data_IF_335226904092
#
_entry.id   IF_335226904092
#
_cell.length_a   1.000
_cell.length_b   1.000
_cell.length_c   1.000
_cell.angle_alpha   90.00
_cell.angle_beta   90.00
_cell.angle_gamma   90.00
#
_symmetry.space_group_name_H-M   'P 1'
#
loop_
_entity.id
_entity.type
_entity.pdbx_description
1 polymer ?
#
# COMPACT_ATOMS: atom_id res chain seq x y z
N UNK A 1 -6.67 -17.87 -24.98
CA UNK A 1 -7.88 -17.16 -24.65
C UNK A 1 -7.68 -15.74 -24.48
N UNK A 2 -9.13 -15.00 -25.06
CA UNK A 2 -8.70 -13.82 -25.11
C UNK A 2 -8.67 -12.88 -24.21
N UNK A 3 -7.33 -12.24 -23.66
CA UNK A 3 -7.73 -10.99 -22.75
C UNK A 3 -8.56 -10.11 -22.94
N UNK A 4 -9.82 -10.12 -22.15
CA UNK A 4 -10.93 -9.49 -22.08
C UNK A 4 -10.31 -7.83 -22.04
N UNK A 5 -9.89 -6.84 -23.10
CA UNK A 5 -9.68 -5.48 -22.74
C UNK A 5 -10.60 -4.61 -22.40
N UNK A 6 -10.85 -4.46 -21.24
CA UNK A 6 -12.21 -3.36 -20.89
C UNK A 6 -12.98 -2.90 -22.03
N UNK A 7 -14.15 -2.82 -22.17
CA UNK A 7 -14.91 -1.71 -22.77
C UNK A 7 -14.41 -0.49 -22.51
N UNK A 8 -14.47 0.31 -23.86
CA UNK A 8 -13.37 1.72 -23.95
C UNK A 8 -14.94 2.60 -23.30
N UNK A 9 -14.98 2.81 -22.06
CA UNK A 9 -15.62 4.04 -21.10
C UNK A 9 -15.46 3.53 -19.31
N UNK A 10 -15.17 2.42 -18.77
CA UNK A 10 -14.99 2.03 -17.69
C UNK A 10 -13.90 2.88 -17.21
N UNK A 11 -14.20 2.95 -15.60
CA UNK A 11 -13.02 3.77 -15.34
C UNK A 11 -12.01 2.53 -14.41
N UNK A 12 -10.69 1.94 -14.67
CA UNK A 12 -10.12 0.87 -13.88
C UNK A 12 -9.79 0.76 -12.30
N UNK A 13 -10.40 1.96 -11.92
CA UNK A 13 -10.02 2.16 -10.50
C UNK A 13 -11.32 1.70 -10.01
N UNK A 14 -12.42 1.24 -10.46
CA UNK A 14 -13.89 0.93 -9.92
C UNK A 14 -14.07 -0.65 -10.07
N UNK A 15 -13.61 -1.25 -8.93
CA UNK A 15 -14.05 -2.70 -9.37
C UNK A 15 -14.81 -3.11 -8.87
N UNK A 16 -14.87 -4.74 -7.91
CA UNK A 16 -15.91 -4.79 -7.64
C UNK A 16 -16.27 -4.14 -6.25
N UNK A 17 -17.53 -4.44 -5.16
CA UNK A 17 -17.75 -4.11 -3.85
C UNK A 17 -18.07 -5.43 -2.87
N UNK A 18 -17.87 -4.65 -1.51
CA UNK A 18 -18.31 -5.81 -0.59
C UNK A 18 -18.50 -4.44 0.77
N UNK A 19 -19.21 -5.29 1.36
CA UNK A 19 -19.35 -4.73 2.40
C UNK A 19 -18.78 -4.73 3.92
N UNK A 20 -17.82 -4.41 4.69
CA UNK A 20 -17.06 -4.20 5.93
C UNK A 20 -17.63 -3.54 7.07
N UNK A 21 -17.95 -3.89 7.93
CA UNK A 21 -18.69 -3.09 8.82
C UNK A 21 -19.89 -2.13 7.68
N UNK A 22 -19.90 -0.86 8.45
CA UNK A 22 -20.32 0.37 7.84
C UNK A 22 -19.66 1.03 6.48
N UNK A 23 -18.56 0.23 6.09
CA UNK A 23 -18.01 0.75 5.07
C UNK A 23 -17.91 0.15 3.74
N UNK A 24 -18.27 0.44 2.60
CA UNK A 24 -18.70 -0.42 1.19
C UNK A 24 -17.55 -0.29 0.22
N UNK A 25 -16.27 -1.26 0.86
CA UNK A 25 -15.11 -1.55 0.25
C UNK A 25 -15.07 -1.72 -1.46
N UNK A 26 -14.62 -0.99 -2.42
CA UNK A 26 -14.27 -0.86 -3.29
C UNK A 26 -12.84 -1.95 -3.05
N UNK A 27 -12.87 -3.05 -4.43
CA UNK A 27 -11.51 -3.94 -4.83
C UNK A 27 -11.27 -3.88 -5.93
N UNK A 28 -10.20 -3.81 -6.46
CA UNK A 28 -9.66 -5.32 -7.69
C UNK A 28 -9.72 -6.34 -7.28
N UNK A 29 -9.98 -7.21 -8.34
CA UNK A 29 -9.60 -8.85 -8.40
C UNK A 29 -9.23 -9.12 -9.60
N UNK A 30 -8.41 -9.81 -9.90
CA UNK A 30 -7.86 -10.77 -10.81
C UNK A 30 -7.01 -12.01 -10.28
N UNK A 31 -6.94 -12.88 -11.40
CA UNK A 31 -6.46 -14.14 -10.81
C UNK A 31 -7.20 -15.21 -10.36
N UNK A 32 -6.49 -15.95 -10.49
CA UNK A 32 -6.78 -17.60 -9.43
C UNK A 32 -5.70 -17.87 -9.03
N UNK A 33 -6.54 -19.18 -7.55
CA UNK A 33 -5.39 -19.85 -6.99
C UNK A 33 -5.42 -19.10 -5.53
N UNK A 34 -3.78 -19.16 -4.62
CA UNK A 34 -3.94 -18.63 -3.47
C UNK A 34 -4.28 -17.03 -3.18
N UNK A 35 -4.75 -16.83 -2.17
CA UNK A 35 -5.46 -15.18 -2.23
C UNK A 35 -3.83 -14.39 -2.11
N UNK A 36 -3.88 -13.22 -2.27
CA UNK A 36 -2.85 -12.35 -2.53
C UNK A 36 -3.47 -10.70 -2.17
N UNK A 37 -3.59 -10.46 -0.85
CA UNK A 37 -3.96 -9.38 -0.52
C UNK A 37 -3.10 -8.17 -0.39
N UNK A 38 -3.32 -7.12 -1.52
CA UNK A 38 -2.02 -5.61 -1.69
C UNK A 38 -2.88 -4.61 -1.14
N UNK A 39 -1.96 -3.70 -0.24
CA UNK A 39 -2.52 -3.16 0.56
C UNK A 39 -1.60 -1.68 0.31
N UNK A 40 -2.24 -0.57 -0.42
CA UNK A 40 -1.92 0.50 -0.76
C UNK A 40 -1.02 1.66 -0.07
N UNK A 41 -0.33 2.80 -0.58
CA UNK A 41 0.22 3.87 0.73
C UNK A 41 -0.89 4.57 0.78
N UNK A 42 -0.64 5.46 1.62
CA UNK A 42 -1.16 7.10 1.55
C UNK A 42 -1.24 7.90 1.47
N UNK A 43 -0.80 8.14 -0.11
CA UNK A 43 -0.61 9.16 -0.84
C UNK A 43 -1.71 9.67 -1.45
N UNK A 44 -1.82 11.34 -1.54
CA UNK A 44 -3.01 12.02 -2.11
C UNK A 44 -3.38 11.19 -3.16
N UNK A 45 -4.82 11.53 -3.45
CA UNK A 45 -5.27 10.97 -5.31
C UNK A 45 -5.27 8.81 -5.43
N UNK A 46 -4.58 8.01 -4.37
CA UNK A 46 -4.34 6.76 -4.28
C UNK A 46 -5.82 6.00 -4.12
N UNK A 47 -5.05 5.13 -4.95
CA UNK A 47 -6.30 4.14 -5.52
C UNK A 47 -5.42 2.69 -5.49
N UNK A 48 -6.54 1.61 -5.12
CA UNK A 48 -5.86 0.04 -5.36
C UNK A 48 -5.04 0.24 -6.85
N UNK A 49 -5.52 0.78 -7.88
CA UNK A 49 -5.28 0.44 -9.16
C UNK A 49 -4.03 1.44 -9.51
N UNK A 50 -3.94 2.66 -8.98
CA UNK A 50 -3.22 3.78 -9.03
C UNK A 50 -1.85 3.55 -8.24
N UNK A 51 -1.83 2.54 -7.35
CA UNK A 51 -0.84 1.66 -6.27
C UNK A 51 -0.19 0.90 -7.12
N UNK A 52 -1.23 0.13 -8.10
CA UNK A 52 -0.48 -1.65 -8.52
C UNK A 52 -0.97 -1.79 -9.53
N UNK A 53 -1.23 -1.04 -10.27
CA UNK A 53 -1.71 -1.49 -11.90
C UNK A 53 -0.48 -1.93 -12.74
N UNK A 54 0.63 -1.69 -12.47
CA UNK A 54 1.79 -1.78 -12.95
C UNK A 54 2.10 -3.99 -12.76
N UNK A 55 1.80 -4.07 -11.93
CA UNK A 55 2.49 -5.30 -10.44
C UNK A 55 0.87 -6.08 -10.61
N UNK A 56 -0.25 -5.82 -11.53
CA UNK A 56 -1.17 -6.23 -10.73
C UNK A 56 -1.38 -7.93 -12.32
N UNK A 57 -1.21 -7.63 -13.33
CA UNK A 57 -0.93 -8.79 -13.91
C UNK A 57 -0.21 -9.29 -14.05
N UNK A 58 1.37 -9.38 -13.88
CA UNK A 58 2.42 -10.25 -13.38
C UNK A 58 1.86 -10.85 -12.29
N UNK A 59 1.49 -10.23 -10.89
CA UNK A 59 0.87 -11.19 -9.77
C UNK A 59 0.02 -12.05 -9.86
N UNK A 60 -1.22 -11.67 -10.93
CA UNK A 60 -2.20 -12.90 -10.72
C UNK A 60 -2.14 -13.70 -11.96
N UNK A 61 -1.27 -13.63 -12.26
CA UNK A 61 -0.47 -15.21 -13.36
C UNK A 61 -0.59 -15.94 -12.59
N UNK A 62 -0.24 -16.07 -10.68
CA UNK A 62 0.18 -16.56 -9.98
C UNK A 62 -0.43 -16.77 -8.46
N UNK A 63 -1.42 -15.73 -8.73
CA UNK A 63 -2.12 -15.72 -7.46
C UNK A 63 -3.62 -15.26 -7.68
N UNK A 64 -4.53 -15.57 -6.59
CA UNK A 64 -6.32 -15.06 -6.77
C UNK A 64 -5.56 -13.41 -6.08
N UNK A 65 -5.49 -11.84 -6.83
CA UNK A 65 -4.89 -10.87 -6.35
C UNK A 65 -6.17 -9.81 -5.67
N UNK A 66 -6.04 -9.81 -4.26
CA UNK A 66 -7.70 -8.63 -3.73
C UNK A 66 -6.62 -7.56 -3.73
N UNK A 67 -6.70 -6.31 -4.53
CA UNK A 67 -6.52 -4.86 -3.90
C UNK A 67 -7.52 -4.23 -3.49
N UNK A 68 -8.06 -4.14 -2.39
CA UNK A 68 -9.13 -2.84 -1.64
C UNK A 68 -8.85 -1.55 -1.96
N UNK A 69 -9.58 -0.60 -1.99
CA UNK A 69 -9.35 1.10 -1.57
C UNK A 69 -9.56 0.86 0.21
N UNK A 70 -8.28 1.04 0.86
CA UNK A 70 -9.06 1.31 2.24
C UNK A 70 -9.43 2.75 2.24
N UNK A 71 -10.31 2.95 3.77
CA UNK A 71 -11.40 3.80 4.50
C UNK A 71 -10.42 5.14 3.94
N UNK A 72 -11.59 6.00 3.08
CA UNK A 72 -10.81 7.43 2.97
C UNK A 72 -10.31 7.77 1.64
N UNK A 73 -10.10 6.12 0.66
CA UNK A 73 -9.19 6.46 -0.61
C UNK A 73 -9.68 6.01 -1.49
N UNK A 74 -9.18 5.91 -2.75
CA UNK A 74 -10.05 5.69 -3.91
C UNK A 74 -11.42 5.41 -4.18
N UNK A 75 -12.04 4.83 -4.27
CA UNK A 75 -13.35 4.36 -4.13
C UNK A 75 -14.37 3.96 -3.22
N UNK A 76 -13.75 4.09 -2.19
CA UNK A 76 -14.43 3.00 -0.62
C UNK A 76 -15.51 4.14 0.02
N UNK A 77 -16.60 3.54 -0.02
CA UNK A 77 -17.50 4.61 0.58
C UNK A 77 -17.56 4.68 1.80
N UNK A 78 -17.36 5.58 2.64
CA UNK A 78 -17.52 5.43 3.94
C UNK A 78 -18.61 6.52 4.75
N UNK A 79 -18.94 5.91 5.68
CA UNK A 79 -19.75 6.49 6.72
C UNK A 79 -19.58 8.47 6.85
N UNK A 80 -20.77 8.66 7.15
CA UNK A 80 -20.33 10.66 7.82
C UNK A 80 -20.11 10.36 9.30
N UNK A 81 -18.92 11.25 9.27
CA UNK A 81 -18.02 11.04 10.90
C UNK A 81 -17.20 10.16 10.95
N UNK A 82 -16.25 9.18 9.87
CA UNK A 82 -15.79 8.04 9.63
C UNK A 82 -14.50 8.39 10.30
N UNK A 83 -13.84 7.60 11.10
CA UNK A 83 -12.91 7.64 12.22
C UNK A 83 -11.56 6.82 11.45
N UNK A 84 -10.28 7.68 11.57
CA UNK A 84 -9.38 6.93 10.81
C UNK A 84 -8.22 6.85 11.90
N UNK A 85 -8.10 5.44 11.96
CA UNK A 85 -7.62 4.80 13.06
C UNK A 85 -6.31 3.19 12.63
N UNK A 86 -5.27 3.33 12.99
CA UNK A 86 -4.70 2.36 12.51
C UNK A 86 -5.40 1.12 13.04
N UNK A 87 -6.54 0.98 13.90
CA UNK A 87 -7.40 -0.07 14.26
C UNK A 87 -8.53 -0.06 13.38
N UNK A 88 -8.93 1.32 13.13
CA UNK A 88 -10.36 1.18 11.97
C UNK A 88 -9.77 0.75 10.84
N UNK A 89 -8.35 0.99 10.27
CA UNK A 89 -8.05 0.52 9.04
C UNK A 89 -8.18 -1.43 9.07
N UNK A 90 -7.28 -1.54 10.19
CA UNK A 90 -7.48 -2.81 10.65
C UNK A 90 -8.90 -4.09 10.68
N UNK A 91 -9.73 -3.17 11.45
CA UNK A 91 -11.12 -3.88 11.57
C UNK A 91 -11.86 -3.97 9.88
N UNK A 92 -11.56 -3.00 9.26
CA UNK A 92 -11.94 -2.59 7.76
C UNK A 92 -10.77 -3.84 6.93
N UNK A 93 -9.99 -4.49 7.38
CA UNK A 93 -8.85 -5.43 6.41
C UNK A 93 -9.62 -6.65 6.73
N UNK A 94 -9.97 -6.80 8.20
CA UNK A 94 -10.46 -7.92 9.00
C UNK A 94 -11.76 -8.47 8.43
N UNK A 95 -12.78 -7.22 8.51
CA UNK A 95 -14.08 -7.44 7.98
C UNK A 95 -14.24 -7.99 6.45
N UNK A 96 -13.21 -7.38 5.48
CA UNK A 96 -13.14 -7.73 3.95
C UNK A 96 -12.51 -9.05 3.69
N UNK A 97 -11.73 -9.54 4.72
CA UNK A 97 -11.14 -11.07 4.45
C UNK A 97 -12.39 -12.18 4.50
N UNK A 98 -13.25 -11.90 6.03
CA UNK A 98 -13.71 -12.58 6.29
C UNK A 98 -15.58 -12.46 5.21
N UNK A 99 -16.06 -11.19 5.06
CA UNK A 99 -16.74 -11.02 3.31
C UNK A 99 -16.48 -11.99 2.31
N UNK A 100 -15.32 -12.00 2.25
CA UNK A 100 -14.77 -12.52 1.07
C UNK A 100 -14.83 -14.22 1.38
N UNK A 101 -14.89 -14.72 2.20
CA UNK A 101 -14.80 -15.94 2.90
C UNK A 101 -13.15 -16.67 3.05
N UNK A 102 -12.24 -15.74 3.17
CA UNK A 102 -10.76 -15.63 3.12
C UNK A 102 -10.09 -16.08 4.36
N UNK A 103 -9.71 -17.28 4.93
CA UNK A 103 -9.33 -17.94 5.91
C UNK A 103 -8.01 -17.09 6.30
N UNK A 104 -6.93 -17.47 5.31
CA UNK A 104 -5.96 -17.25 5.25
C UNK A 104 -5.37 -16.44 3.88
N UNK A 105 -4.16 -15.63 3.93
CA UNK A 105 -3.69 -14.61 2.45
C UNK A 105 -2.05 -14.45 2.88
N UNK A 106 -1.37 -14.25 1.28
CA UNK A 106 -0.52 -13.49 1.51
C UNK A 106 -0.91 -12.22 1.40
N UNK A 107 0.24 -11.39 2.15
CA UNK A 107 -0.07 -9.96 2.48
C UNK A 107 1.02 -8.83 1.48
N UNK A 108 0.45 -8.12 0.66
CA UNK A 108 1.86 -6.76 0.17
C UNK A 108 1.35 -6.02 0.78
N UNK A 109 2.26 -4.94 1.24
CA UNK A 109 1.84 -3.68 1.96
C UNK A 109 2.84 -2.77 1.36
N UNK A 110 2.21 -1.95 1.08
CA UNK A 110 3.40 -0.44 0.37
C UNK A 110 2.89 0.50 0.96
N UNK A 111 4.20 0.77 1.99
CA UNK A 111 4.12 2.49 2.72
C UNK A 111 3.15 2.20 4.32
N UNK A 112 1.94 2.80 3.98
CA UNK A 112 0.84 2.90 4.90
C UNK A 112 0.70 1.65 5.59
N UNK A 113 0.42 0.85 4.01
CA UNK A 113 -0.16 -0.37 3.60
C UNK A 113 0.79 -1.37 4.70
N UNK A 114 2.02 -1.18 4.59
CA UNK A 114 3.23 -1.71 5.11
C UNK A 114 2.80 -1.66 6.96
N UNK A 115 2.48 -0.96 7.07
CA UNK A 115 1.90 -0.75 8.49
C UNK A 115 0.50 -1.61 8.65
N UNK A 116 -0.19 -1.57 8.12
CA UNK A 116 -1.46 -2.50 8.28
C UNK A 116 -1.10 -3.87 7.63
N UNK A 117 -0.10 -4.31 7.06
CA UNK A 117 0.33 -5.81 6.90
C UNK A 117 0.88 -6.07 8.31
N UNK A 118 1.53 -5.32 8.79
CA UNK A 118 2.60 -5.54 10.06
C UNK A 118 1.08 -5.80 11.00
N UNK A 119 0.01 -4.74 10.95
CA UNK A 119 -0.94 -4.57 11.91
C UNK A 119 -1.65 -5.81 11.75
N UNK A 120 -2.09 -6.33 10.71
CA UNK A 120 -2.49 -7.56 10.70
C UNK A 120 -1.70 -8.89 11.07
N UNK A 121 -0.34 -9.15 11.06
CA UNK A 121 0.17 -10.15 10.79
C UNK A 121 0.74 -10.37 12.57
N UNK A 122 0.06 -9.10 13.42
CA UNK A 122 0.84 -9.50 14.75
C UNK A 122 -0.66 -9.20 15.41
N UNK A 123 -2.50 -9.02 15.05
CA UNK A 123 -3.01 -9.03 15.81
C UNK A 123 -3.91 -10.42 14.85
N UNK A 124 -3.56 -10.70 14.23
CA UNK A 124 -4.53 -11.92 13.52
C UNK A 124 -3.42 -13.16 12.40
N UNK A 125 -1.96 -13.92 13.23
CA UNK A 125 -1.37 -14.11 12.66
C UNK A 125 -1.54 -15.72 12.20
N UNK A 126 -2.78 -16.47 12.20
CA UNK A 126 -3.11 -17.51 11.46
C UNK A 126 -3.77 -17.13 10.25
N UNK A 127 -4.08 -15.40 9.91
CA UNK A 127 -4.38 -14.93 8.56
C UNK A 127 -3.30 -14.37 7.61
N UNK A 128 -2.48 -14.40 8.24
CA UNK A 128 -1.11 -14.12 7.14
C UNK A 128 -0.30 -15.40 7.04
N UNK A 129 -0.13 -15.80 5.33
CA UNK A 129 0.72 -16.80 5.22
C UNK A 129 1.99 -16.28 5.37
N UNK A 130 2.20 -15.37 4.23
CA UNK A 130 3.41 -14.95 4.36
C UNK A 130 3.24 -13.09 3.98
N UNK A 131 4.12 -12.56 4.37
CA UNK A 131 4.17 -11.12 4.52
C UNK A 131 5.54 -10.33 3.34
N UNK A 132 5.01 -9.58 2.45
CA UNK A 132 5.91 -8.89 1.85
C UNK A 132 5.48 -7.14 2.23
N UNK A 133 6.73 -6.49 2.66
CA UNK A 133 7.09 -5.42 3.21
C UNK A 133 7.82 -4.13 2.26
N UNK A 134 6.89 -3.37 1.78
CA UNK A 134 7.46 -2.68 0.55
C UNK A 134 7.50 -1.03 1.22
N UNK A 135 8.67 -0.19 1.30
CA UNK A 135 9.26 0.69 1.44
C UNK A 135 8.21 1.48 3.16
N UNK A 136 7.83 0.20 4.14
CA UNK A 136 7.17 -0.05 4.94
C UNK A 136 7.00 1.04 6.02
N UNK A 137 6.02 1.47 6.64
CA UNK A 137 5.95 2.18 7.75
C UNK A 137 5.64 1.22 8.53
N UNK A 138 6.00 0.86 10.13
CA UNK A 138 5.67 0.38 11.38
C UNK A 138 6.75 0.27 12.46
N UNK A 139 7.67 1.06 11.93
CA UNK A 139 8.97 0.80 13.07
C UNK A 139 9.01 2.71 13.50
N UNK A 140 9.13 2.67 14.59
CA UNK A 140 9.73 4.41 15.13
C UNK A 140 10.52 5.05 13.69
N UNK A 141 10.50 6.51 13.76
CA UNK A 141 11.46 7.40 13.04
C UNK A 141 10.71 8.91 13.06
N UNK A 142 11.98 9.18 13.14
CA UNK A 142 11.76 10.96 12.96
C UNK A 142 11.34 11.28 11.60
N UNK A 143 9.89 11.78 11.57
CA UNK A 143 8.97 12.77 10.31
C UNK A 143 10.00 12.83 9.31
N UNK A 144 10.30 12.50 7.89
CA UNK A 144 10.66 12.87 7.21
C UNK A 144 10.31 13.90 6.31
N UNK A 145 10.88 14.96 5.47
CA UNK A 145 10.71 16.14 4.88
C UNK A 145 9.14 15.23 3.96
N UNK A 146 9.89 14.20 3.31
CA UNK A 146 9.22 13.95 2.11
C UNK A 146 7.97 13.26 2.84
N UNK A 147 7.66 12.99 3.83
CA UNK A 147 6.45 12.02 4.19
C UNK A 147 5.27 12.96 4.93
N UNK A 148 5.92 14.24 5.38
CA UNK A 148 5.17 15.70 5.65
C UNK A 148 4.88 16.34 4.69
N UNK A 149 5.48 16.23 3.62
CA UNK A 149 5.13 16.97 2.45
C UNK A 149 3.90 16.10 2.04
N UNK A 150 3.84 15.29 1.84
CA UNK A 150 2.69 13.61 1.50
C UNK A 150 1.21 13.74 2.70
N UNK A 151 1.32 13.96 3.66
CA UNK A 151 0.79 13.85 4.32
C UNK A 151 0.14 15.45 4.75
N UNK A 152 0.99 16.37 4.22
CA UNK A 152 0.60 17.91 4.65
C UNK A 152 0.08 17.93 2.70
N UNK A 153 -0.03 17.68 1.80
CA UNK A 153 -0.31 17.69 0.76
C UNK A 153 -1.58 18.55 0.74
N UNK A 154 -1.62 19.66 -0.09
CA UNK A 154 -2.50 20.80 -0.29
C UNK A 154 -2.72 20.41 -1.98
N UNK A 155 -4.06 20.35 -2.07
CA UNK A 155 -4.68 20.17 -4.13
C UNK A 155 -4.31 21.38 -4.31
N UNK A 156 -2.93 21.22 -5.62
CA UNK A 156 -2.77 22.07 -6.58
C UNK A 156 -1.95 21.24 -7.70
N UNK A 157 -1.75 21.16 -8.90
CA UNK A 157 -1.55 20.58 -10.14
C UNK A 157 0.45 20.46 -9.81
N UNK A 158 0.85 22.26 -8.94
CA UNK A 158 2.55 22.02 -8.78
C UNK A 158 2.86 21.31 -7.74
N UNK A 159 1.77 20.97 -7.00
CA UNK A 159 1.78 20.86 -5.16
C UNK A 159 2.39 19.02 -5.68
N UNK A 160 1.54 18.21 -6.71
CA UNK A 160 1.54 17.18 -6.96
C UNK A 160 2.51 16.85 -7.90
N UNK A 161 2.76 17.84 -8.73
CA UNK A 161 4.36 17.45 -9.44
C UNK A 161 5.11 17.42 -9.09
N UNK A 162 5.36 18.21 -7.85
CA UNK A 162 6.48 18.33 -6.83
C UNK A 162 6.23 16.60 -6.06
N UNK A 163 5.21 16.21 -5.66
CA UNK A 163 5.11 15.55 -4.96
C UNK A 163 5.84 13.77 -5.84
N UNK A 164 5.37 13.57 -7.18
CA UNK A 164 5.64 12.78 -7.87
C UNK A 164 7.15 12.59 -8.30
N UNK A 165 7.42 13.87 -8.51
CA UNK A 165 9.00 14.23 -9.33
C UNK A 165 10.04 14.28 -8.33
N UNK A 166 9.99 14.71 -7.21
CA UNK A 166 10.84 14.67 -6.27
C UNK A 166 10.71 14.20 -4.97
N UNK A 167 9.70 13.97 -4.74
CA UNK A 167 9.54 13.10 -3.75
C UNK A 167 9.41 11.23 -3.28
N UNK A 168 8.38 10.95 -4.80
CA UNK A 168 8.03 9.51 -4.65
C UNK A 168 9.20 9.21 -5.62
N UNK A 169 9.79 9.20 -7.03
CA UNK A 169 10.10 9.43 -7.53
C UNK A 169 11.72 9.32 -7.53
N UNK A 170 12.61 8.02 -8.08
CA UNK A 170 14.30 8.41 -7.99
C UNK A 170 14.17 8.76 -9.12
N UNK A 171 13.93 8.65 -10.81
CA UNK A 171 13.99 8.94 -12.38
C UNK A 171 12.72 9.60 -12.49
N UNK A 172 12.21 10.68 -12.56
CA UNK A 172 11.18 11.67 -12.95
C UNK A 172 11.08 11.39 -14.71
N UNK A 173 11.75 10.77 -15.17
CA UNK A 173 11.63 10.89 -16.26
C UNK A 173 10.35 10.63 -17.37
N UNK A 174 9.49 9.29 -16.61
CA UNK A 174 8.19 8.88 -17.09
C UNK A 174 7.67 9.60 -16.70
N UNK A 175 7.38 10.57 -15.55
CA UNK A 175 6.33 11.43 -15.03
C UNK A 175 6.08 12.26 -15.83
N UNK A 176 4.43 12.60 -17.22
CA UNK A 176 4.10 13.02 -17.72
C UNK A 176 3.61 14.39 -16.91
N UNK A 177 3.02 15.10 -17.63
CA UNK A 177 2.02 16.49 -17.16
C UNK A 177 0.14 15.42 -16.71
N UNK A 178 0.24 15.40 -17.49
CA UNK A 178 -0.80 14.04 -17.84
C UNK A 178 -0.92 13.19 -16.74
N UNK A 179 0.22 12.55 -16.56
CA UNK A 179 0.08 11.30 -14.99
C UNK A 179 -0.18 12.33 -14.01
N UNK A 180 0.09 13.53 -13.81
CA UNK A 180 0.25 15.09 -12.64
C UNK A 180 -1.49 15.11 -12.49
N UNK A 181 -1.64 15.47 -13.40
CA UNK A 181 -3.05 16.09 -13.79
C UNK A 181 -4.12 15.27 -13.19
N UNK A 182 -3.99 13.72 -13.71
CA UNK A 182 -4.55 12.89 -13.49
C UNK A 182 -4.99 12.31 -12.37
N UNK A 183 -3.82 12.41 -11.21
CA UNK A 183 -3.55 12.29 -9.78
C UNK A 183 -4.17 13.70 -9.31
N UNK A 184 -3.64 14.37 -9.44
CA UNK A 184 -4.52 15.95 -8.56
C UNK A 184 -5.67 15.48 -9.15
N UNK A 185 -6.37 15.06 -10.15
CA UNK A 185 -7.82 15.03 -10.42
C UNK A 185 -8.58 13.80 -9.25
N UNK A 186 -7.71 13.20 -9.12
CA UNK A 186 -8.24 11.73 -8.28
C UNK A 186 -7.64 12.61 -6.78
N UNK A 187 -6.92 13.00 -6.55
CA UNK A 187 -6.96 13.75 -5.19
C UNK A 187 -7.87 14.68 -4.47
N UNK A 188 -8.33 15.13 -5.74
CA UNK A 188 -10.09 16.03 -5.05
C UNK A 188 -11.23 15.15 -4.71
N UNK A 189 -11.10 13.96 -5.18
CA UNK A 189 -12.40 13.16 -4.88
C UNK A 189 -12.53 13.08 -3.19
N UNK A 190 -11.14 12.26 -2.88
CA UNK A 190 -10.77 12.21 -1.32
C UNK A 190 -10.30 13.43 -0.52
N UNK A 191 -10.27 14.81 -0.85
CA UNK A 191 -9.32 15.69 -0.21
C UNK A 191 -9.96 15.92 1.48
N UNK A 192 -11.43 15.73 1.30
CA UNK A 192 -11.88 16.00 2.77
C UNK A 192 -11.54 15.04 3.89
N UNK A 193 -11.45 13.62 3.62
CA UNK A 193 -11.18 12.47 3.80
C UNK A 193 -9.57 12.49 4.21
N UNK A 194 -8.75 12.51 3.04
CA UNK A 194 -7.56 13.02 3.59
C UNK A 194 -6.89 13.93 4.94
N UNK A 195 -7.40 15.59 4.69
CA UNK A 195 -7.32 16.33 5.39
C UNK A 195 -7.27 15.75 6.85
N UNK A 196 -8.28 15.14 7.09
CA UNK A 196 -8.29 14.55 8.47
C UNK A 196 -7.32 13.23 8.78
N UNK A 197 -7.26 12.79 7.87
CA UNK A 197 -6.32 11.55 8.21
C UNK A 197 -5.03 11.64 8.97
N UNK A 198 -4.27 12.93 8.60
CA UNK A 198 -2.93 12.67 9.20
C UNK A 198 -2.86 14.39 9.51
N UNK A 199 -3.51 14.98 10.08
CA UNK A 199 -3.27 16.69 10.57
C UNK A 199 -2.17 16.76 11.32
N UNK A 200 -1.47 18.02 11.44
CA UNK A 200 -0.61 18.23 11.89
C UNK A 200 -0.51 18.65 13.90
N UNK A 201 0.16 18.30 14.54
CA UNK A 201 1.45 17.72 14.07
C UNK A 201 1.99 16.20 14.22
N UNK A 202 2.02 15.86 12.32
CA UNK A 202 2.16 14.68 11.98
C UNK A 202 3.48 13.44 12.31
N UNK A 203 4.01 13.79 13.38
CA UNK A 203 4.92 13.03 13.95
C UNK A 203 4.05 12.06 14.91
N UNK A 204 2.80 12.54 15.28
CA UNK A 204 2.20 11.33 15.68
C UNK A 204 1.42 10.67 15.19
N UNK A 205 1.39 10.62 13.86
CA UNK A 205 1.09 9.86 13.09
C UNK A 205 2.13 8.46 12.77
N UNK A 206 3.04 8.72 12.39
CA UNK A 206 4.44 8.15 12.51
C UNK A 206 4.84 7.38 13.56
N UNK A 207 4.61 7.83 14.85
CA UNK A 207 4.58 6.80 16.19
C UNK A 207 2.83 6.11 16.61
N UNK A 208 1.71 6.92 15.93
CA UNK A 208 0.81 5.84 15.92
C UNK A 208 0.47 4.55 14.93
N UNK A 209 1.00 4.58 13.79
CA UNK A 209 1.48 3.59 13.29
C UNK A 209 3.07 2.73 12.76
N UNK A 210 3.50 2.98 14.09
CA UNK A 210 4.29 2.23 14.51
C UNK A 210 4.43 1.10 15.15
N UNK A 211 4.38 -0.04 15.43
CA UNK A 211 4.23 -1.19 16.22
C UNK A 211 5.41 -1.35 17.46
N UNK A 212 4.77 -2.27 18.64
CA UNK A 212 6.02 -2.27 19.50
C UNK A 212 7.63 -3.38 18.62
N UNK A 213 8.36 -3.92 19.02
CA UNK A 213 9.76 -4.29 19.19
C UNK A 213 9.27 -5.40 19.32
N UNK A 214 8.64 -5.93 20.65
CA UNK A 214 8.41 -7.34 21.44
C UNK A 214 7.47 -8.07 20.13
N UNK A 215 5.90 -7.41 19.31
CA UNK A 215 5.07 -7.47 18.54
C UNK A 215 5.59 -8.37 17.06
N UNK A 216 6.46 -6.93 16.61
CA UNK A 216 7.17 -7.07 15.30
C UNK A 216 8.10 -8.43 15.67
N UNK A 217 8.91 -8.86 16.67
CA UNK A 217 9.48 -10.32 16.32
C UNK A 217 8.84 -11.00 16.80
N UNK A 218 7.04 -11.23 17.62
CA UNK A 218 6.28 -12.28 17.61
C UNK A 218 6.01 -12.68 15.94
N UNK A 219 6.29 -11.70 15.02
CA UNK A 219 5.63 -12.04 13.31
C UNK A 219 6.22 -13.94 13.25
N UNK A 220 5.44 -14.91 12.69
CA UNK A 220 6.09 -15.75 12.38
C UNK A 220 5.57 -16.12 11.44
N UNK A 221 5.13 -15.09 10.63
CA UNK A 221 5.02 -15.30 8.73
C UNK A 221 6.40 -15.24 8.13
N UNK A 222 6.66 -15.85 7.00
CA UNK A 222 8.11 -15.48 6.41
C UNK A 222 8.07 -14.28 5.35
N UNK A 223 8.50 -13.56 5.94
CA UNK A 223 8.96 -11.79 5.20
C UNK A 223 9.70 -11.62 4.15
N UNK A 224 9.47 -11.05 2.90
CA UNK A 224 10.49 -10.48 2.11
C UNK A 224 10.06 -9.04 2.81
N UNK A 225 11.03 -7.87 2.44
CA UNK A 225 11.36 -6.89 2.83
C UNK A 225 11.85 -6.23 1.75
N UNK A 226 11.47 -4.85 0.50
CA UNK A 226 11.50 -4.33 -0.67
C UNK A 226 11.72 -3.51 -0.17
N UNK A 227 12.57 -2.48 -0.53
CA UNK A 227 12.91 -0.81 -0.40
C UNK A 227 13.64 -0.70 -1.52
N UNK A 228 13.48 1.03 -2.01
CA UNK A 228 14.08 1.78 -2.75
C UNK A 228 15.53 2.20 -1.43
N UNK A 229 16.33 2.26 -2.15
CA UNK A 229 17.83 2.70 -1.64
C UNK A 229 17.49 4.50 -1.30
N UNK A 230 16.99 5.20 -2.14
CA UNK A 230 17.18 6.63 -2.74
C UNK A 230 15.43 7.23 -1.83
N UNK A 231 14.79 5.91 -1.41
CA UNK A 231 13.29 6.59 -0.84
C UNK A 231 13.56 7.69 0.10
N UNK A 232 12.51 9.18 -0.48
CA UNK A 232 12.84 9.96 0.57
C UNK A 232 11.49 10.56 1.38
N UNK A 233 10.64 9.27 1.24
CA UNK A 233 9.76 9.59 2.34
C UNK A 233 9.86 8.45 3.37
N UNK A 234 10.05 7.01 3.29
CA UNK A 234 10.26 6.65 4.40
C UNK A 234 12.19 6.09 4.63
N UNK A 235 12.78 6.31 5.39
CA UNK A 235 13.69 6.14 5.64
C UNK A 235 14.32 4.60 5.42
N UNK A 236 14.98 4.42 4.68
CA UNK A 236 15.75 2.65 4.20
C UNK A 236 15.74 2.06 6.00
N UNK A 237 16.36 2.78 6.70
CA UNK A 237 16.51 2.28 7.99
C UNK A 237 15.55 1.52 9.00
N UNK A 238 14.58 1.82 8.17
CA UNK A 238 12.92 1.18 8.62
C UNK A 238 13.06 -0.34 8.43
N UNK A 239 13.48 -0.68 6.88
CA UNK A 239 13.54 -2.28 6.27
C UNK A 239 14.67 -2.44 6.98
N UNK A 240 15.80 -2.08 7.36
CA UNK A 240 16.98 -2.66 8.08
C UNK A 240 16.50 -3.03 9.72
N UNK A 241 15.98 -2.14 9.89
CA UNK A 241 15.02 -2.95 11.45
C UNK A 241 14.12 -3.58 11.55
N UNK A 242 13.29 -3.65 10.27
CA UNK A 242 12.20 -4.69 10.20
C UNK A 242 13.17 -5.87 10.03
N UNK A 243 13.81 -6.08 9.02
CA UNK A 243 14.79 -7.44 8.91
C UNK A 243 15.59 -8.02 10.16
N UNK A 244 16.07 -6.74 11.28
CA UNK A 244 16.65 -6.97 12.24
C UNK A 244 15.19 -8.28 13.44
N UNK A 245 14.49 -7.38 13.21
CA UNK A 245 13.43 -7.71 14.35
C UNK A 245 12.53 -9.07 14.02
N UNK A 246 12.55 -9.07 12.59
CA UNK A 246 11.85 -10.64 11.69
C UNK A 246 12.39 -11.39 11.61
N UNK A 247 12.86 -12.47 12.31
CA UNK A 247 13.70 -13.67 12.30
C UNK A 247 13.62 -14.35 10.95
N UNK A 248 12.57 -14.42 10.73
CA UNK A 248 12.55 -15.32 8.92
C UNK A 248 12.05 -14.27 7.81
N UNK A 249 13.10 -13.74 7.59
CA UNK A 249 12.93 -12.36 6.73
C UNK A 249 13.84 -12.72 5.88
N UNK A 250 14.22 -11.54 4.86
CA UNK A 250 14.83 -11.25 3.69
C UNK A 250 14.69 -10.14 3.37
N UNK A 251 15.52 -9.68 2.86
CA UNK A 251 15.42 -8.06 2.13
C UNK A 251 16.08 -7.84 0.61
N UNK A 252 15.19 -7.43 -0.44
CA UNK A 252 15.54 -6.62 -1.82
C UNK A 252 16.04 -5.62 -1.88
N UNK A 253 17.10 -5.29 -1.70
CA UNK A 253 17.08 -3.26 -1.98
C UNK A 253 17.35 -2.63 -3.13
N UNK A 254 16.39 -1.84 -4.13
CA UNK A 254 16.83 -1.62 -5.40
C UNK A 254 17.70 -0.36 -5.11
N UNK A 255 18.79 -0.08 -6.12
CA UNK A 255 19.50 0.90 -5.86
C UNK A 255 19.17 1.96 -7.19
N UNK A 256 19.26 3.18 -6.77
CA UNK A 256 18.65 4.32 -7.97
C UNK A 256 16.93 3.82 -8.13
N UNK A 257 16.60 3.72 -6.94
CA UNK A 257 14.75 3.96 -6.78
C UNK A 257 14.67 4.50 -5.56
N UNK A 258 13.36 5.17 -5.79
CA UNK A 258 12.51 5.97 -5.02
C UNK A 258 11.83 4.94 -3.85
N UNK A 259 10.24 6.14 -3.47
CA UNK A 259 9.70 5.25 -2.84
C UNK A 259 8.77 4.69 -3.52
N UNK A 260 8.62 4.58 -4.96
CA UNK A 260 7.45 3.67 -5.65
C UNK A 260 8.55 2.69 -6.98
N UNK A 261 8.85 1.74 -5.74
CA UNK A 261 10.02 0.54 -6.39
C UNK A 261 9.49 -0.33 -7.53
N UNK A 262 7.35 -0.29 -6.79
CA UNK A 262 6.60 -1.19 -7.72
C UNK A 262 6.31 -0.32 -9.22
N UNK A 263 6.48 0.85 -9.51
CA UNK A 263 6.67 1.34 -10.17
C UNK A 263 8.31 1.68 -11.61
N UNK A 264 8.86 1.73 -10.41
CA UNK A 264 10.30 1.88 -11.35
C UNK A 264 11.11 0.71 -11.52
N UNK A 265 10.52 -0.25 -10.62
CA UNK A 265 11.30 -1.18 -10.66
C UNK A 265 9.81 -2.62 -10.89
N UNK A 266 9.20 -2.15 -11.82
CA UNK A 266 7.72 -2.95 -12.06
C UNK A 266 7.63 -4.46 -12.30
N UNK A 267 8.56 -4.86 -12.90
CA UNK A 267 9.15 -6.45 -13.11
C UNK A 267 9.91 -6.98 -12.73
N UNK A 268 11.37 -6.26 -12.05
CA UNK A 268 12.06 -7.01 -10.67
C UNK A 268 11.38 -7.35 -9.54
N UNK A 269 10.69 -5.92 -9.17
CA UNK A 269 9.56 -6.13 -7.97
C UNK A 269 8.83 -7.36 -8.36
N UNK A 270 7.75 -7.44 -9.40
CA UNK A 270 6.74 -8.14 -9.39
C UNK A 270 7.80 -10.14 -9.25
N UNK A 271 8.72 -9.82 -10.02
CA UNK A 271 9.29 -11.29 -10.56
C UNK A 271 9.95 -11.87 -8.56
N UNK A 272 10.33 -10.96 -7.84
CA UNK A 272 10.88 -11.02 -6.34
C UNK A 272 9.99 -11.75 -5.43
N UNK A 273 8.32 -10.78 -5.75
CA UNK A 273 6.92 -11.23 -5.02
C UNK A 273 6.70 -12.30 -5.62
N UNK A 274 7.05 -13.06 -6.88
CA UNK A 274 6.74 -14.21 -7.24
C UNK A 274 7.10 -15.31 -7.06
N UNK A 275 8.67 -15.12 -7.02
CA UNK A 275 9.43 -16.13 -6.07
C UNK A 275 9.31 -16.21 -5.00
N UNK A 276 9.69 -15.37 -4.29
CA UNK A 276 8.87 -15.67 -2.82
C UNK A 276 7.64 -16.04 -2.56
N UNK A 277 6.88 -15.81 -2.58
CA UNK A 277 5.08 -16.56 -2.87
C UNK A 277 5.34 -18.00 -2.95
N UNK A 278 5.99 -18.09 -4.27
CA UNK A 278 6.03 -19.86 -4.87
C UNK A 278 6.92 -20.67 -4.11
N UNK A 279 8.17 -20.15 -2.97
CA UNK A 279 8.93 -20.84 -2.68
C UNK A 279 8.08 -22.01 -1.54
N UNK A 280 8.59 -23.07 -1.33
CA UNK A 280 7.86 -24.39 -0.58
C UNK A 280 8.45 -23.58 0.83
#
# INVERSE_FOLDING_TARGET
>A
MQSGEPAQGENPEIGKSVQTGAIRTNYLEQGSGAPLLLLHGSGPGVSSYANWRLVLDPLAEHSRVLAPDLAGFGYTEIPEGQEFSREAWLAQIVDFLDALGLERVSVVGNSFGGSMALALAIAHPDRVEKLVLMGSVGVPFELTDGLDAVWGYEPSPEAMGRLMREVFAYDASFITDDMVQSRYTASLRTQDAFARMFPAPRQRWVDAMAHPEADIRGITAPTLIVHGRDDKVIPLANSLTLLDWIDDSQAHLFGRCGHWTQIEYADEFSQQVVDFLTRR
#
